data_IF_942015289129
#
_entry.id   IF_942015289129
#
_cell.length_a   1.000
_cell.length_b   1.000
_cell.length_c   1.000
_cell.angle_alpha   90.00
_cell.angle_beta   90.00
_cell.angle_gamma   90.00
#
_symmetry.space_group_name_H-M   'P 1'
#
loop_
_entity.id
_entity.type
_entity.pdbx_description
1 polymer ?
#
# COMPACT_ATOMS: atom_id res chain seq x y z
N UNK A 1 1.95 0.43 -24.38
CA UNK A 1 3.31 -0.14 -23.63
C UNK A 1 3.97 0.41 -22.79
N UNK A 2 4.83 1.15 -22.69
CA UNK A 2 5.99 1.98 -21.83
C UNK A 2 5.07 2.83 -20.90
N UNK A 3 4.03 3.66 -21.24
CA UNK A 3 3.26 4.24 -19.99
C UNK A 3 2.47 3.19 -19.22
N UNK A 4 1.89 2.42 -19.23
CA UNK A 4 0.77 0.82 -18.59
C UNK A 4 2.38 1.03 -17.79
N UNK A 5 3.58 0.24 -18.27
CA UNK A 5 4.83 -0.04 -17.15
C UNK A 5 4.81 1.00 -16.50
N UNK A 6 5.06 2.25 -16.57
CA UNK A 6 5.23 3.68 -15.99
C UNK A 6 4.43 3.30 -14.62
N UNK A 7 2.68 3.39 -14.95
CA UNK A 7 2.11 3.64 -14.03
C UNK A 7 1.78 2.53 -13.25
N UNK A 8 1.85 1.08 -13.54
CA UNK A 8 2.02 0.42 -12.49
C UNK A 8 3.60 0.00 -11.87
N UNK A 9 5.14 0.22 -12.06
CA UNK A 9 5.94 0.84 -11.54
C UNK A 9 5.63 1.72 -10.40
N UNK A 10 5.11 2.78 -11.02
CA UNK A 10 4.51 4.03 -9.68
C UNK A 10 3.38 3.55 -9.18
N UNK A 11 2.54 2.21 -8.90
CA UNK A 11 1.89 2.26 -7.89
C UNK A 11 2.38 1.10 -7.08
N UNK A 12 3.74 -0.37 -7.50
CA UNK A 12 4.33 -0.60 -6.59
C UNK A 12 4.87 0.00 -5.77
N UNK A 13 5.92 1.20 -6.13
CA UNK A 13 6.30 1.85 -5.28
C UNK A 13 6.21 2.61 -4.57
N UNK A 14 4.63 3.16 -4.67
CA UNK A 14 3.46 3.22 -3.61
C UNK A 14 3.39 2.31 -2.65
N UNK A 15 3.14 0.92 -3.03
CA UNK A 15 2.27 -0.44 -2.63
C UNK A 15 3.85 -0.82 -1.21
N UNK A 16 5.18 -0.40 -1.85
CA UNK A 16 6.53 -1.23 -1.46
C UNK A 16 6.98 0.40 -0.31
N UNK A 17 6.09 1.28 -0.24
CA UNK A 17 6.27 2.14 1.35
C UNK A 17 5.08 1.25 2.67
N UNK A 18 4.64 0.26 2.39
CA UNK A 18 4.06 -0.87 3.18
C UNK A 18 5.51 -1.32 4.18
N UNK A 19 6.92 -1.28 3.29
CA UNK A 19 8.24 -2.04 4.25
C UNK A 19 8.18 -1.01 4.80
N UNK A 20 7.81 0.14 5.09
CA UNK A 20 8.22 0.97 6.58
C UNK A 20 7.63 0.43 7.65
N UNK A 21 6.02 -0.61 7.54
CA UNK A 21 5.59 -0.65 8.91
C UNK A 21 6.41 -2.05 9.20
N UNK A 22 7.17 -2.94 8.47
CA UNK A 22 8.46 -3.86 8.77
C UNK A 22 9.18 -3.30 9.57
N UNK A 23 10.14 -2.04 8.87
CA UNK A 23 11.19 -1.24 9.35
C UNK A 23 11.03 -0.57 10.83
N UNK A 24 10.03 -0.30 10.95
CA UNK A 24 9.19 0.12 12.23
C UNK A 24 9.27 -0.87 13.30
N UNK A 25 9.06 -1.78 13.15
CA UNK A 25 8.37 -3.08 13.99
C UNK A 25 9.94 -3.64 14.30
N UNK A 26 10.75 -3.30 13.21
CA UNK A 26 12.57 -4.29 13.62
C UNK A 26 13.54 -3.25 14.34
N UNK A 27 12.91 -1.68 14.45
CA UNK A 27 13.84 -1.28 14.90
C UNK A 27 13.85 -0.52 16.17
N UNK A 28 11.98 -0.66 16.33
CA UNK A 28 11.87 0.11 17.67
C UNK A 28 10.92 -0.27 18.24
N UNK A 29 10.65 -1.71 17.68
CA UNK A 29 9.45 -3.38 18.45
C UNK A 29 8.01 -2.90 17.92
N UNK A 30 7.29 -3.89 18.66
CA UNK A 30 5.79 -4.03 18.48
C UNK A 30 4.72 -2.98 19.24
N UNK A 31 5.18 -2.11 20.03
CA UNK A 31 4.38 -1.56 20.07
C UNK A 31 4.28 0.11 19.49
N UNK A 32 5.49 0.33 19.12
CA UNK A 32 5.54 1.35 17.75
C UNK A 32 5.30 1.41 16.62
N UNK A 33 5.39 0.00 16.24
CA UNK A 33 4.56 -0.64 15.10
C UNK A 33 3.32 -0.76 15.08
N UNK A 34 2.42 -0.81 15.84
CA UNK A 34 0.95 -0.83 16.41
C UNK A 34 0.97 0.88 16.42
N UNK A 35 1.25 1.68 16.62
CA UNK A 35 1.06 2.67 17.03
C UNK A 35 1.09 3.84 15.49
N UNK A 36 2.02 3.30 15.06
CA UNK A 36 2.43 3.60 13.26
C UNK A 36 1.46 3.04 12.86
N UNK A 37 0.99 2.29 12.69
CA UNK A 37 -0.18 1.37 11.68
C UNK A 37 -1.12 1.37 11.98
N UNK A 38 -1.64 1.83 13.23
CA UNK A 38 -2.66 2.65 13.51
C UNK A 38 -2.84 4.03 12.83
N UNK A 39 -1.87 5.44 13.07
CA UNK A 39 -1.90 6.20 12.67
C UNK A 39 -2.34 6.18 11.05
N UNK A 40 -1.34 4.66 10.41
CA UNK A 40 -1.48 4.88 8.89
C UNK A 40 -2.96 4.43 8.41
N UNK A 41 -3.05 3.82 9.36
CA UNK A 41 -4.97 2.97 9.19
C UNK A 41 -5.85 4.67 8.64
N UNK A 42 -5.88 5.48 10.03
CA UNK A 42 -6.60 6.19 10.48
C UNK A 42 -6.46 7.49 8.94
N UNK A 43 -5.50 7.79 9.15
CA UNK A 43 -5.10 8.92 8.10
C UNK A 43 -5.64 8.22 6.33
N UNK A 44 -4.84 6.91 6.20
CA UNK A 44 -5.68 6.47 4.94
C UNK A 44 -7.05 6.38 5.15
N UNK A 45 -8.12 6.19 5.79
CA UNK A 45 -9.24 6.20 5.87
C UNK A 45 -9.73 7.62 6.07
N UNK A 46 -9.15 8.57 5.84
CA UNK A 46 -9.76 10.05 6.35
C UNK A 46 -9.00 10.23 4.66
N UNK A 47 -8.49 10.09 3.89
CA UNK A 47 -7.89 10.39 2.68
C UNK A 47 -8.31 9.89 1.56
N UNK A 48 -9.08 8.45 1.98
CA UNK A 48 -10.18 8.15 0.82
C UNK A 48 -10.93 8.64 1.11
N UNK A 49 -11.76 8.97 2.12
CA UNK A 49 -12.86 9.37 2.65
C UNK A 49 -12.95 10.93 1.70
N UNK A 50 -11.88 11.64 1.91
CA UNK A 50 -11.64 13.01 0.92
C UNK A 50 -12.00 12.38 -0.24
N UNK A 51 -10.76 11.33 -1.45
CA UNK A 51 -10.84 10.84 -2.36
C UNK A 51 -12.48 10.94 -2.86
N UNK A 52 -13.09 10.27 -2.15
CA UNK A 52 -14.39 9.51 -2.81
C UNK A 52 -15.82 11.10 -2.85
N UNK A 53 -15.31 11.26 -1.27
CA UNK A 53 -16.57 12.16 -1.51
C UNK A 53 -15.91 13.58 -1.89
N UNK A 54 -14.98 13.75 -2.23
CA UNK A 54 -14.60 15.63 -2.44
C UNK A 54 -13.12 15.25 -3.19
N UNK A 55 -13.16 14.50 -4.58
CA UNK A 55 -12.43 14.44 -5.38
C UNK A 55 -11.58 15.84 -5.68
N UNK A 56 -12.11 16.68 -6.05
CA UNK A 56 -11.40 18.35 -6.14
C UNK A 56 -10.61 18.74 -5.07
N UNK A 57 -11.01 18.82 -3.80
CA UNK A 57 -9.92 18.85 -2.67
C UNK A 57 -9.10 17.99 -2.29
N UNK A 58 -8.76 17.02 -2.91
CA UNK A 58 -8.15 15.72 -2.52
C UNK A 58 -6.06 16.45 -2.85
N UNK A 59 -5.77 16.32 -1.99
CA UNK A 59 -4.45 16.84 -2.38
C UNK A 59 -3.65 16.06 -3.02
N UNK A 60 -3.77 14.99 -3.65
CA UNK A 60 -2.96 14.37 -4.40
C UNK A 60 -3.86 14.14 -5.59
N UNK A 61 -4.83 14.94 -6.03
CA UNK A 61 -5.88 14.56 -7.24
C UNK A 61 -5.40 14.21 -8.63
N UNK A 62 -4.20 14.85 -9.20
CA UNK A 62 -3.33 14.61 -9.98
C UNK A 62 -2.89 13.22 -10.24
N UNK A 63 -2.31 12.86 -8.73
CA UNK A 63 -1.70 11.40 -8.60
C UNK A 63 -2.51 10.47 -8.53
N UNK A 64 -3.59 10.85 -8.28
CA UNK A 64 -4.82 9.39 -7.95
C UNK A 64 -5.45 9.40 -9.19
N UNK A 65 -5.76 10.09 -9.99
CA UNK A 65 -6.16 10.01 -11.63
C UNK A 65 -5.17 9.71 -12.55
N UNK A 66 -3.90 9.76 -12.12
CA UNK A 66 -2.83 8.88 -12.76
C UNK A 66 -2.68 7.58 -12.56
N UNK A 67 -2.48 7.48 -11.26
CA UNK A 67 -2.40 5.63 -10.39
C UNK A 67 -4.31 4.65 -10.96
N UNK A 68 -5.03 5.68 -10.30
CA UNK A 68 -6.09 4.70 -10.22
C UNK A 68 -6.94 4.09 -11.48
N UNK A 69 -6.89 2.89 -11.36
CA UNK A 69 -7.68 2.09 -12.62
C UNK A 69 -9.22 2.79 -12.55
N UNK A 70 -9.92 2.87 -13.79
CA UNK A 70 -11.01 3.54 -14.08
C UNK A 70 -12.25 2.96 -12.77
N UNK A 71 -11.94 1.67 -12.91
CA UNK A 71 -12.80 0.89 -11.49
C UNK A 71 -12.76 1.33 -9.92
N UNK A 72 -11.59 1.62 -9.89
CA UNK A 72 -10.77 2.37 -8.41
C UNK A 72 -11.51 3.49 -7.87
N UNK A 73 -11.72 3.93 -9.33
CA UNK A 73 -12.16 5.91 -8.72
C UNK A 73 -13.11 5.96 -7.15
N UNK A 74 -14.36 4.79 -7.10
CA UNK A 74 -15.46 5.14 -6.36
C UNK A 74 -15.21 3.63 -5.29
N UNK A 75 -14.24 2.77 -5.89
CA UNK A 75 -13.97 2.22 -4.54
C UNK A 75 -13.17 2.33 -3.52
N UNK A 76 -12.82 1.71 -2.14
CA UNK A 76 -11.66 1.85 -1.18
C UNK A 76 -10.46 1.56 -2.16
N UNK A 77 -9.28 2.44 -1.73
CA UNK A 77 -8.54 1.76 -2.71
C UNK A 77 -7.71 0.93 -1.28
N UNK A 78 -6.69 -0.09 -2.17
CA UNK A 78 -6.23 -1.18 -1.80
C UNK A 78 -5.08 -0.82 -0.87
N UNK A 79 -4.56 0.36 -0.08
CA UNK A 79 -3.45 0.17 0.57
C UNK A 79 -4.72 1.04 2.07
N UNK A 80 -5.77 1.26 2.36
CA UNK A 80 -6.44 0.71 3.41
C UNK A 80 -6.89 -0.06 3.28
N UNK A 81 -6.61 -1.28 3.12
CA UNK A 81 -6.97 -3.04 3.30
C UNK A 81 -5.36 -3.63 3.93
N UNK A 82 -4.61 -3.07 3.01
CA UNK A 82 -3.34 -3.56 3.64
C UNK A 82 -3.23 -2.74 4.78
N UNK A 83 -3.07 -1.57 5.02
CA UNK A 83 -2.94 -0.93 6.31
C UNK A 83 -3.66 -1.84 7.51
N UNK A 84 -4.80 -2.34 7.32
CA UNK A 84 -5.98 -3.19 8.28
C UNK A 84 -5.21 -4.43 8.31
N UNK A 85 -4.90 -4.81 7.11
CA UNK A 85 -3.82 -6.36 7.44
C UNK A 85 -2.78 -6.25 8.05
N UNK A 86 -2.07 -5.46 7.77
CA UNK A 86 -0.29 -4.82 8.49
C UNK A 86 -0.94 -4.46 10.11
N UNK A 87 -2.06 -3.96 10.68
CA UNK A 87 -2.42 -4.03 11.96
C UNK A 87 -2.81 -5.13 12.46
N UNK A 88 -3.37 -5.85 11.91
CA UNK A 88 -4.05 -7.27 12.33
C UNK A 88 -2.28 -8.22 12.25
N UNK A 89 -1.74 -8.50 11.82
CA UNK A 89 -0.56 -9.04 11.46
C UNK A 89 0.45 -8.69 12.90
N UNK A 90 0.41 -7.45 12.71
CA UNK A 90 1.90 -6.57 13.59
C UNK A 90 0.68 -7.41 15.37
N UNK A 91 -0.28 -7.30 15.35
CA UNK A 91 -0.85 -7.11 16.55
C UNK A 91 -1.06 -8.35 17.27
N UNK A 92 -1.13 -9.85 16.55
CA UNK A 92 -1.24 -11.35 16.75
C UNK A 92 0.01 -12.09 16.55
N UNK A 93 0.85 -11.64 15.93
CA UNK A 93 1.60 -12.39 15.24
C UNK A 93 2.96 -12.10 15.55
N UNK A 94 3.82 -13.25 15.24
CA UNK A 94 5.34 -12.63 16.44
C UNK A 94 6.08 -12.37 14.91
N UNK A 95 7.44 -11.35 15.83
CA UNK A 95 7.96 -10.63 14.95
C UNK A 95 8.61 -11.42 14.11
N UNK A 96 9.03 -12.52 13.85
CA UNK A 96 9.40 -13.34 12.67
C UNK A 96 8.51 -13.68 11.49
N UNK A 97 7.54 -13.61 12.18
CA UNK A 97 5.95 -13.97 11.24
C UNK A 97 5.67 -12.58 10.16
N UNK A 98 5.74 -11.23 11.21
CA UNK A 98 5.20 -9.82 10.94
C UNK A 98 6.16 -9.20 10.01
N UNK A 99 7.61 -9.57 10.17
CA UNK A 99 8.72 -8.83 9.26
C UNK A 99 8.58 -10.31 8.15
N UNK A 100 8.88 -11.04 8.25
CA UNK A 100 8.50 -11.97 6.98
C UNK A 100 7.46 -12.20 6.10
N UNK A 101 6.53 -11.99 6.78
CA UNK A 101 5.11 -12.13 6.23
C UNK A 101 5.23 -10.66 5.04
N UNK A 102 5.07 -9.46 6.12
CA UNK A 102 4.69 -8.62 5.36
C UNK A 102 5.55 -7.95 4.34
N UNK A 103 6.95 -8.48 4.47
CA UNK A 103 8.62 -7.95 3.81
C UNK A 103 8.13 -9.48 2.18
N UNK A 104 7.57 -10.67 2.34
CA UNK A 104 7.15 -11.57 1.18
C UNK A 104 6.42 -11.12 0.59
N UNK A 105 5.22 -10.47 1.56
CA UNK A 105 4.09 -9.86 0.48
C UNK A 105 3.99 -8.63 -0.36
N UNK A 106 4.58 -7.89 -0.04
CA UNK A 106 5.46 -6.56 -0.61
C UNK A 106 6.08 -6.52 -1.49
N UNK A 107 7.41 -7.08 -1.59
CA UNK A 107 8.59 -7.71 -2.57
C UNK A 107 7.90 -8.53 -3.47
N UNK A 108 6.99 -9.35 -2.97
CA UNK A 108 6.08 -10.68 -4.03
C UNK A 108 5.74 -10.05 -5.12
N UNK A 109 4.64 -9.25 -4.57
CA UNK A 109 3.31 -8.44 -5.28
C UNK A 109 4.35 -7.70 -6.67
N UNK A 110 5.60 -6.55 -5.78
CA UNK A 110 6.32 -5.76 -6.61
C UNK A 110 6.94 -6.65 -7.68
N UNK A 111 7.60 -7.74 -7.21
CA UNK A 111 8.38 -8.51 -8.44
C UNK A 111 7.43 -9.35 -9.44
N UNK A 112 6.42 -9.90 -9.17
CA UNK A 112 5.22 -10.34 -9.56
C UNK A 112 4.57 -9.36 -10.67
N UNK A 113 4.70 -7.85 -10.36
CA UNK A 113 4.09 -7.01 -11.39
C UNK A 113 4.93 -6.88 -12.26
N UNK A 114 6.28 -6.88 -12.13
CA UNK A 114 7.51 -5.89 -12.81
C UNK A 114 7.44 -6.95 -14.05
N UNK A 115 7.44 -8.00 -13.68
CA UNK A 115 7.72 -9.40 -14.47
C UNK A 115 6.43 -9.68 -15.53
N UNK A 116 4.92 -9.59 -14.85
CA UNK A 116 4.04 -9.45 -15.24
C UNK A 116 3.70 -8.59 -16.30
N UNK A 117 4.55 -7.69 -16.35
CA UNK A 117 4.06 -6.59 -16.96
C UNK A 117 5.53 -6.18 -17.91
N UNK A 118 6.53 -6.96 -18.21
CA UNK A 118 8.01 -6.71 -18.60
C UNK A 118 7.99 -7.76 -19.29
N UNK A 119 7.27 -9.36 -18.86
CA UNK A 119 7.72 -10.55 -19.62
C UNK A 119 5.97 -11.21 -20.13
N UNK A 120 5.49 -10.74 -19.48
CA UNK A 120 3.82 -10.93 -19.69
C UNK A 120 3.16 -10.59 -20.92
N UNK A 121 2.86 -11.45 -22.04
CA UNK A 121 2.18 -10.97 -23.54
C UNK A 121 0.54 -10.50 -23.00
N UNK A 122 0.24 -10.95 -21.74
CA UNK A 122 -1.40 -10.82 -21.54
C UNK A 122 -1.38 -10.09 -20.18
#
# INVERSE_FOLDING_TARGET
>A
MREKFRKELIRKLFHLTGLTVSLVYMSLGKNYAIFYTSILLLSSIFLEFIRIRAHILFPLNKLADMISRHFEKTAVASYVYFCMAALIVVFFLSEKAVVVGLTAALLGDAISAVVGVGVGKY
#
